data_IF_986003696207
#
_entry.id   IF_986003696207
#
_cell.length_a   1.000
_cell.length_b   1.000
_cell.length_c   1.000
_cell.angle_alpha   90.00
_cell.angle_beta   90.00
_cell.angle_gamma   90.00
#
_symmetry.space_group_name_H-M   'P 1'
#
loop_
_entity.id
_entity.type
_entity.pdbx_description
1 polymer ?
#
# COMPACT_ATOMS: atom_id res chain seq x y z
N UNK A 1 -12.49 19.60 -9.95
CA UNK A 1 -12.26 18.71 -9.37
C UNK A 1 -10.88 18.24 -8.98
N UNK A 2 -10.80 17.45 -7.36
CA UNK A 2 -9.89 17.61 -6.88
C UNK A 2 -9.04 16.12 -7.04
N UNK A 3 -7.97 16.01 -7.30
CA UNK A 3 -7.25 14.66 -7.36
C UNK A 3 -6.39 14.93 -6.35
N UNK A 4 -5.65 13.38 -6.02
CA UNK A 4 -5.13 13.28 -4.96
C UNK A 4 -3.72 12.06 -5.63
N UNK A 5 -2.70 12.75 -5.84
CA UNK A 5 -1.36 11.43 -5.89
C UNK A 5 -1.07 11.03 -5.00
N UNK A 6 -0.95 9.63 -5.07
CA UNK A 6 -0.34 8.59 -4.11
C UNK A 6 1.08 8.08 -4.77
N UNK A 7 2.33 8.47 -4.14
CA UNK A 7 3.87 7.94 -4.47
C UNK A 7 3.74 6.87 -3.64
N UNK A 8 4.33 5.56 -4.37
CA UNK A 8 4.75 4.59 -3.23
C UNK A 8 5.59 3.38 -3.65
N UNK A 9 6.39 2.73 -2.80
CA UNK A 9 7.09 1.63 -3.50
C UNK A 9 6.50 0.20 -2.28
N UNK A 10 6.91 -0.82 -2.98
CA UNK A 10 6.27 -2.13 -2.27
C UNK A 10 7.71 -2.69 -1.66
N UNK A 11 7.89 -3.73 -0.93
CA UNK A 11 8.86 -4.17 -0.66
C UNK A 11 8.46 -5.83 -0.76
N UNK A 12 9.08 -6.57 -1.35
CA UNK A 12 8.83 -7.76 -1.59
C UNK A 12 9.35 -8.90 -0.60
N UNK A 13 8.98 -9.50 0.08
CA UNK A 13 9.03 -10.00 1.24
C UNK A 13 9.05 -11.85 0.91
N UNK A 14 10.56 -12.58 1.04
CA UNK A 14 10.54 -13.35 0.42
C UNK A 14 9.69 -14.78 0.90
N UNK A 15 8.90 -15.54 0.15
CA UNK A 15 8.42 -16.91 0.87
C UNK A 15 8.98 -17.35 2.65
N UNK A 16 10.03 -17.79 2.47
CA UNK A 16 11.09 -18.08 3.60
C UNK A 16 10.95 -17.07 4.98
N UNK A 17 10.80 -16.01 4.73
CA UNK A 17 11.04 -14.49 5.41
C UNK A 17 9.57 -14.44 6.23
N UNK A 18 8.65 -14.76 5.35
CA UNK A 18 7.18 -14.36 5.94
C UNK A 18 6.85 -14.86 7.26
N UNK A 19 6.24 -14.53 8.49
CA UNK A 19 5.70 -15.26 9.87
C UNK A 19 4.23 -15.55 9.31
N UNK A 20 4.22 -17.04 8.98
CA UNK A 20 3.03 -17.76 9.14
C UNK A 20 1.95 -17.25 8.05
N UNK A 21 2.04 -17.34 6.73
CA UNK A 21 0.52 -16.76 6.34
C UNK A 21 0.40 -18.12 5.41
N UNK A 22 -0.23 -19.54 6.38
CA UNK A 22 -0.51 -20.46 5.33
C UNK A 22 -2.26 -20.16 4.46
N UNK A 23 -1.69 -20.41 3.51
CA UNK A 23 -3.07 -20.45 2.39
C UNK A 23 -3.88 -21.36 3.19
N UNK A 24 -5.24 -21.11 4.14
CA UNK A 24 -6.27 -22.28 5.30
C UNK A 24 -7.22 -22.71 3.37
N UNK A 25 -6.55 -22.18 2.59
CA UNK A 25 -7.94 -23.04 1.68
C UNK A 25 -6.99 -24.44 0.96
N UNK A 26 -8.04 -25.15 1.13
CA UNK A 26 -7.63 -26.46 0.51
C UNK A 26 -7.84 -26.89 -0.54
N UNK A 27 -6.47 -26.12 -1.47
CA UNK A 27 -6.66 -26.54 -2.73
C UNK A 27 -5.85 -27.88 -3.49
N UNK A 28 -7.47 -28.77 -4.61
CA UNK A 28 -7.20 -29.91 -4.19
C UNK A 28 -5.99 -30.08 -5.20
N UNK A 29 -4.32 -30.63 -4.61
CA UNK A 29 -4.05 -30.94 -5.34
C UNK A 29 -3.19 -32.44 -5.65
N UNK A 30 -2.41 -32.65 -6.54
CA UNK A 30 -2.10 -34.36 -6.97
C UNK A 30 -1.47 -34.96 -6.16
N UNK A 31 -0.73 -34.10 -5.29
CA UNK A 31 0.46 -34.32 -4.06
C UNK A 31 0.79 -33.29 -3.58
N UNK A 32 0.78 -33.26 -2.40
CA UNK A 32 1.41 -32.35 -1.29
C UNK A 32 2.80 -31.91 -1.41
N UNK A 33 4.07 -32.34 -2.20
CA UNK A 33 5.17 -31.87 -2.72
C UNK A 33 5.28 -31.06 -3.82
N UNK A 34 3.95 -31.34 -4.68
CA UNK A 34 3.79 -30.58 -5.74
C UNK A 34 2.98 -28.85 -5.24
N UNK A 35 2.66 -28.94 -4.42
CA UNK A 35 1.68 -27.47 -4.07
C UNK A 35 3.04 -26.85 -3.20
N UNK A 36 3.75 -27.08 -2.85
CA UNK A 36 4.72 -26.59 -1.78
C UNK A 36 5.99 -26.12 -2.59
N UNK A 37 6.58 -26.97 -3.92
CA UNK A 37 7.08 -26.32 -4.46
C UNK A 37 6.96 -25.51 -5.47
N UNK A 38 5.62 -25.49 -6.27
CA UNK A 38 5.55 -24.67 -7.35
C UNK A 38 4.97 -23.61 -6.98
N UNK A 39 4.03 -23.42 -6.30
CA UNK A 39 3.14 -22.10 -5.58
C UNK A 39 4.58 -21.05 -4.80
N UNK A 40 5.53 -21.95 -4.41
CA UNK A 40 6.64 -20.67 -3.74
C UNK A 40 7.37 -20.20 -4.59
N UNK A 41 7.77 -21.05 -5.84
CA UNK A 41 9.40 -20.96 -6.36
C UNK A 41 8.14 -19.80 -8.04
N UNK A 42 7.13 -19.24 -7.59
CA UNK A 42 6.54 -18.47 -8.89
C UNK A 42 6.26 -17.43 -8.73
N UNK A 43 6.40 -16.86 -7.27
CA UNK A 43 6.02 -15.70 -6.33
C UNK A 43 7.27 -14.88 -6.82
N UNK A 44 7.69 -14.15 -7.85
CA UNK A 44 8.36 -12.99 -7.82
C UNK A 44 7.92 -11.17 -8.06
N UNK A 45 8.70 -10.14 -7.55
CA UNK A 45 8.55 -9.35 -7.53
C UNK A 45 8.07 -8.52 -8.72
N UNK A 46 9.18 -8.77 -9.92
CA UNK A 46 8.63 -8.21 -11.05
C UNK A 46 7.18 -8.37 -11.63
N UNK A 47 6.70 -10.13 -11.19
CA UNK A 47 5.16 -10.70 -11.11
C UNK A 47 4.15 -9.77 -10.64
N UNK A 48 4.94 -9.70 -9.47
CA UNK A 48 3.63 -8.75 -8.12
C UNK A 48 3.33 -6.86 -8.65
N UNK A 49 4.23 -6.72 -9.20
CA UNK A 49 4.91 -5.54 -10.33
C UNK A 49 3.89 -4.96 -11.10
N UNK A 50 4.05 -5.84 -12.01
CA UNK A 50 3.43 -6.60 -13.19
C UNK A 50 1.35 -6.52 -12.95
N UNK A 51 1.25 -7.39 -12.12
CA UNK A 51 -0.33 -7.54 -11.39
C UNK A 51 -0.83 -6.44 -10.74
N UNK A 52 -0.10 -5.66 -10.34
CA UNK A 52 -0.10 -4.36 -9.36
C UNK A 52 -0.39 -3.45 -10.77
N UNK A 53 0.05 -3.22 -11.57
CA UNK A 53 0.10 -2.39 -12.67
C UNK A 53 -0.72 -2.72 -13.51
N UNK A 54 -1.16 -3.83 -14.40
CA UNK A 54 -2.27 -4.04 -15.01
C UNK A 54 -3.64 -4.00 -14.15
N UNK A 55 -3.68 -4.19 -13.28
CA UNK A 55 -4.63 -4.03 -11.94
C UNK A 55 -5.25 -2.45 -12.23
N UNK A 56 -4.13 -1.53 -11.54
CA UNK A 56 -4.14 -0.03 -11.71
C UNK A 56 -4.28 0.49 -12.44
N UNK A 57 -3.86 0.12 -13.82
CA UNK A 57 -4.49 0.43 -15.51
C UNK A 57 -5.90 0.60 -15.83
N UNK A 58 -6.21 -0.97 -15.21
CA UNK A 58 -7.40 -1.25 -16.04
C UNK A 58 -8.97 -0.73 -14.45
N UNK A 59 -8.70 -0.34 -13.55
CA UNK A 59 -9.04 0.38 -12.39
C UNK A 59 -9.72 -0.72 -11.74
N UNK A 60 -9.00 -2.61 -12.05
CA UNK A 60 -9.51 -3.64 -11.59
C UNK A 60 -8.66 -3.55 -9.77
N UNK A 61 -9.78 -3.94 -8.83
CA UNK A 61 -9.25 -4.32 -7.28
C UNK A 61 -10.16 -5.57 -6.77
N UNK A 62 -9.57 -5.90 -5.78
CA UNK A 62 -10.28 -6.90 -5.09
C UNK A 62 -11.77 -6.35 -4.09
N UNK A 63 -11.28 -5.27 -3.22
CA UNK A 63 -12.16 -4.46 -2.93
C UNK A 63 -12.21 -3.49 -3.53
N UNK A 64 -12.91 -2.78 -3.87
CA UNK A 64 -13.10 -0.89 -4.20
C UNK A 64 -12.96 0.14 -3.38
N UNK A 65 -11.38 0.42 -3.26
CA UNK A 65 -10.75 1.59 -2.44
C UNK A 65 -11.51 2.55 -1.85
N UNK A 66 -11.83 3.21 -0.84
CA UNK A 66 -11.92 3.96 0.04
C UNK A 66 -11.49 5.49 0.84
N UNK A 67 -12.16 6.27 0.70
CA UNK A 67 -11.45 7.32 1.38
C UNK A 67 -11.96 8.06 2.66
N UNK A 68 -11.29 7.14 3.44
CA UNK A 68 -12.09 7.18 4.98
C UNK A 68 -12.77 5.92 5.35
N UNK A 69 -14.17 6.49 5.02
CA UNK A 69 -15.10 5.12 5.27
C UNK A 69 -15.74 5.25 4.39
N UNK A 70 -16.14 3.96 4.20
CA UNK A 70 -16.72 2.94 2.84
C UNK A 70 -17.83 3.53 2.29
N UNK A 71 -18.49 4.31 2.25
CA UNK A 71 -19.50 5.55 1.80
C UNK A 71 -18.43 6.03 0.73
N UNK A 72 -17.31 6.62 1.38
CA UNK A 72 -17.09 7.43 0.07
C UNK A 72 -15.93 6.63 -1.20
N UNK A 73 -16.15 6.23 -1.76
CA UNK A 73 -15.71 5.37 -3.09
C UNK A 73 -14.55 5.82 -3.50
N UNK A 74 -13.71 5.52 -3.81
CA UNK A 74 -12.30 6.02 -4.86
C UNK A 74 -11.92 5.60 -5.68
N UNK A 75 -12.29 6.37 -6.87
CA UNK A 75 -12.05 5.92 -8.35
C UNK A 75 -10.52 6.31 -8.58
N UNK A 76 -9.38 5.36 -8.74
CA UNK A 76 -8.09 5.55 -9.11
C UNK A 76 -7.91 5.08 -10.84
N UNK A 77 -6.46 5.56 -11.58
CA UNK A 77 -5.83 5.35 -12.09
C UNK A 77 -4.19 5.30 -11.89
N UNK A 78 -3.47 4.01 -12.46
CA UNK A 78 -2.11 4.18 -12.60
C UNK A 78 -1.77 5.65 -13.59
N UNK A 79 -0.99 6.55 -12.57
CA UNK A 79 0.30 7.79 -13.82
C UNK A 79 1.25 7.45 -14.10
N UNK A 80 1.49 7.55 -15.17
CA UNK A 80 2.45 6.87 -16.09
C UNK A 80 3.32 8.60 -15.62
N UNK A 81 5.03 8.31 -15.32
CA UNK A 81 5.57 9.70 -15.34
C UNK A 81 5.76 10.84 -16.31
N UNK A 82 5.35 10.37 -17.48
CA UNK A 82 5.14 10.68 -18.87
C UNK A 82 3.82 12.09 -19.18
N UNK A 83 2.87 11.45 -18.71
CA UNK A 83 1.61 12.09 -18.64
C UNK A 83 0.97 13.23 -17.84
N UNK A 84 1.84 13.36 -16.95
CA UNK A 84 1.66 14.34 -16.57
C UNK A 84 1.34 15.99 -16.26
N UNK A 85 -0.19 16.49 -15.93
CA UNK A 85 -0.05 17.70 -16.55
C UNK A 85 -0.74 18.53 -15.11
N UNK A 86 -1.32 18.19 -14.03
CA UNK A 86 -1.51 18.34 -12.76
C UNK A 86 -0.44 18.85 -11.96
N UNK A 87 -0.28 20.21 -11.65
CA UNK A 87 0.71 20.61 -10.79
C UNK A 87 -0.08 20.60 -9.19
N UNK A 88 0.48 20.18 -8.30
CA UNK A 88 0.04 20.30 -6.90
C UNK A 88 -0.36 21.84 -6.68
N UNK A 89 -1.21 22.18 -5.57
CA UNK A 89 -1.19 23.26 -5.05
C UNK A 89 -0.27 24.14 -4.60
N UNK A 90 -0.63 25.26 -4.68
CA UNK A 90 1.15 26.01 -3.96
C UNK A 90 0.88 26.27 -2.68
N UNK A 91 0.49 25.56 -1.84
CA UNK A 91 0.57 25.71 -0.50
C UNK A 91 1.37 25.32 0.65
N UNK A 92 2.31 25.88 1.26
CA UNK A 92 2.91 24.91 2.15
C UNK A 92 2.57 25.47 4.00
N UNK A 93 2.31 24.87 4.26
CA UNK A 93 1.73 24.79 5.97
C UNK A 93 1.72 23.39 6.76
N UNK A 94 2.37 24.02 8.31
CA UNK A 94 2.27 23.02 9.19
C UNK A 94 1.09 22.87 9.66
N UNK A 95 0.94 21.36 9.16
CA UNK A 95 -0.67 20.54 9.54
C UNK A 95 -0.73 20.16 10.97
N UNK A 96 0.52 20.32 11.72
CA UNK A 96 0.20 19.52 12.74
C UNK A 96 0.91 18.59 12.97
N UNK A 97 0.14 17.47 14.54
CA UNK A 97 0.32 16.20 14.62
C UNK A 97 -0.90 15.50 13.68
N UNK A 98 -1.24 14.42 12.72
CA UNK A 98 -2.04 13.67 12.43
C UNK A 98 -1.39 12.20 12.54
N UNK A 99 -2.43 11.40 12.33
CA UNK A 99 -2.70 10.08 12.17
C UNK A 99 -1.59 9.46 11.54
N UNK A 100 -0.61 8.91 11.77
CA UNK A 100 0.16 8.40 10.17
C UNK A 100 -0.40 6.61 10.28
N UNK A 101 -0.21 5.67 11.21
CA UNK A 101 -0.49 4.23 11.03
C UNK A 101 -1.13 3.63 12.64
N UNK A 102 -1.65 2.52 12.76
CA UNK A 102 -1.37 1.51 13.29
C UNK A 102 0.10 0.60 13.94
N UNK A 103 0.16 0.48 14.93
CA UNK A 103 0.93 -0.62 15.36
C UNK A 103 0.22 -1.72 15.79
N UNK A 104 0.65 -2.12 14.67
CA UNK A 104 0.56 -3.81 14.53
C UNK A 104 1.28 -4.57 14.93
N UNK A 105 2.92 -4.34 15.47
CA UNK A 105 3.68 -4.96 15.73
C UNK A 105 3.34 -5.55 17.81
N UNK A 106 2.93 -4.87 18.12
CA UNK A 106 2.77 -4.50 19.38
C UNK A 106 1.72 -5.75 20.19
N UNK A 107 0.48 -5.18 19.62
CA UNK A 107 -0.82 -5.99 19.53
C UNK A 107 -1.33 -5.97 18.01
N UNK A 108 -2.02 -7.23 18.14
CA UNK A 108 -2.34 -6.97 16.72
C UNK A 108 -4.06 -6.99 16.67
N UNK A 109 -4.64 -7.42 17.98
CA UNK A 109 -5.75 -6.92 18.39
C UNK A 109 -6.57 -5.73 18.82
N UNK A 110 -5.67 -5.14 19.52
CA UNK A 110 -5.94 -3.72 20.22
C UNK A 110 -4.89 -2.86 19.56
N UNK A 111 -3.96 -2.51 18.05
CA UNK A 111 -3.14 -1.91 17.88
C UNK A 111 -3.35 -0.55 18.45
N UNK A 112 -1.97 0.00 18.55
CA UNK A 112 -2.02 1.88 19.48
C UNK A 112 -1.96 2.77 18.05
N UNK A 113 -2.29 3.85 18.10
CA UNK A 113 -2.12 4.53 16.99
C UNK A 113 -0.91 5.18 16.96
N UNK A 114 0.03 5.33 15.87
CA UNK A 114 0.99 6.40 15.41
C UNK A 114 0.61 7.54 15.14
N UNK A 115 1.96 8.54 15.48
CA UNK A 115 1.17 9.70 15.11
C UNK A 115 2.53 10.39 14.04
N UNK A 116 2.35 11.23 13.40
CA UNK A 116 3.52 12.31 12.47
C UNK A 116 2.95 13.70 12.54
N UNK A 117 4.53 14.68 12.59
CA UNK A 117 3.94 16.24 12.51
C UNK A 117 4.24 16.21 11.07
N UNK A 118 2.96 16.10 10.11
CA UNK A 118 2.21 16.39 8.77
C UNK A 118 2.63 17.90 8.28
N UNK A 119 3.76 18.25 7.46
CA UNK A 119 3.90 19.07 7.00
C UNK A 119 3.75 19.25 5.43
N UNK A 120 2.63 20.10 4.94
CA UNK A 120 2.45 20.45 3.65
C UNK A 120 3.57 21.20 2.78
N UNK A 121 4.36 20.94 1.89
CA UNK A 121 5.28 21.84 1.09
C UNK A 121 4.46 21.71 -0.32
N UNK A 122 4.74 22.96 -1.11
CA UNK A 122 4.03 23.15 -2.29
C UNK A 122 3.11 21.71 -2.88
N UNK A 123 2.26 21.46 -1.87
CA UNK A 123 0.61 20.86 -1.70
C UNK A 123 1.53 19.26 -2.08
N UNK A 124 2.56 18.73 -1.10
CA UNK A 124 2.97 17.62 -0.94
C UNK A 124 3.38 17.81 0.29
N UNK A 125 2.39 16.15 0.65
CA UNK A 125 3.08 16.12 2.21
C UNK A 125 4.20 14.67 2.16
N UNK A 126 5.43 14.73 2.44
CA UNK A 126 5.99 13.45 2.60
C UNK A 126 5.89 12.59 3.91
N UNK A 127 5.38 11.55 3.46
CA UNK A 127 5.04 10.31 4.80
C UNK A 127 5.91 9.28 4.80
N UNK A 128 7.15 9.39 3.92
CA UNK A 128 8.23 7.80 3.86
C UNK A 128 8.91 8.28 5.57
N UNK A 129 8.44 6.56 6.27
CA UNK A 129 9.42 6.42 7.74
C UNK A 129 11.02 6.90 7.66
N UNK A 130 11.49 7.19 6.48
CA UNK A 130 12.70 6.82 6.60
C UNK A 130 13.28 8.58 6.76
N UNK A 131 12.30 9.40 6.37
CA UNK A 131 12.73 10.38 6.77
C UNK A 131 11.58 11.33 7.64
N UNK A 132 10.55 11.07 8.02
CA UNK A 132 9.77 11.46 9.22
C UNK A 132 10.04 10.76 10.27
N UNK A 133 9.75 11.59 11.48
CA UNK A 133 9.54 11.26 12.64
C UNK A 133 8.28 10.81 13.05
N UNK A 134 8.29 9.53 13.46
CA UNK A 134 6.80 8.78 13.82
C UNK A 134 7.04 8.59 15.68
N UNK A 135 5.62 9.01 16.14
CA UNK A 135 5.97 8.69 17.48
C UNK A 135 4.35 7.92 17.91
N UNK A 136 4.63 6.78 18.89
CA UNK A 136 3.52 6.05 19.31
C UNK A 136 3.81 5.12 20.06
#
# INVERSE_FOLDING_TARGET
DVRYRIYGYFDFIPPEQRKNNISVSPEFWADYQEETENVRKDETEAKYAAMFERRAKKGQCFHRPYLGCREFACFFCLVEPNEEKKKPIDETRDLGFMLYDMDFKQDKDNPSPLFFRAYLDKGVINTDRREVEVRG
#
